data_IF_746667219161
#
_entry.id   IF_746667219161
#
_cell.length_a   1.000
_cell.length_b   1.000
_cell.length_c   1.000
_cell.angle_alpha   90.00
_cell.angle_beta   90.00
_cell.angle_gamma   90.00
#
_symmetry.space_group_name_H-M   'P 1'
#
loop_
_entity.id
_entity.type
_entity.pdbx_description
1 polymer ?
#
# COMPACT_ATOMS: atom_id res chain seq x y z
N UNK A 1 21.01 5.98 2.93
CA UNK A 1 20.10 6.44 2.02
C UNK A 1 19.39 7.31 2.50
N UNK A 2 19.92 8.97 1.73
CA UNK A 2 18.85 9.38 2.54
C UNK A 2 17.41 10.14 2.16
N UNK A 3 16.94 10.30 3.10
CA UNK A 3 15.01 10.92 3.12
C UNK A 3 15.41 11.65 2.15
N UNK A 4 14.49 11.74 0.94
CA UNK A 4 14.45 12.92 -0.30
C UNK A 4 12.48 13.11 -0.05
N UNK A 5 12.51 14.41 -0.49
CA UNK A 5 11.34 15.24 -0.11
C UNK A 5 10.79 14.98 -1.51
N UNK A 6 8.94 15.26 -1.73
CA UNK A 6 8.54 14.78 -3.22
C UNK A 6 8.81 16.19 -3.44
N UNK A 7 8.98 16.06 -5.08
CA UNK A 7 9.00 16.76 -5.80
C UNK A 7 7.60 17.28 -6.75
N UNK A 8 7.36 18.15 -7.23
CA UNK A 8 5.99 17.99 -8.42
C UNK A 8 6.47 17.74 -9.51
N UNK A 9 5.05 16.94 -10.25
CA UNK A 9 5.52 16.42 -11.47
C UNK A 9 4.39 16.85 -12.13
N UNK A 10 3.27 17.54 -11.78
CA UNK A 10 2.29 18.47 -12.59
C UNK A 10 1.35 18.86 -11.25
N UNK A 11 0.87 19.99 -11.89
CA UNK A 11 -0.35 20.43 -11.00
C UNK A 11 -1.35 21.17 -11.72
N UNK A 12 -2.63 21.80 -11.42
CA UNK A 12 -3.65 22.35 -12.23
C UNK A 12 -4.06 20.93 -12.71
N UNK A 13 -5.05 19.67 -12.28
CA UNK A 13 -5.50 18.66 -12.89
C UNK A 13 -6.61 18.19 -12.60
N UNK A 14 -7.13 18.05 -13.36
CA UNK A 14 -8.24 17.18 -13.78
C UNK A 14 -8.28 15.84 -12.60
N UNK A 15 -9.30 15.24 -12.23
CA UNK A 15 -9.16 13.83 -11.70
C UNK A 15 -8.99 12.86 -12.95
N UNK A 16 -10.13 13.28 -14.08
CA UNK A 16 -9.14 11.95 -15.07
C UNK A 16 -7.79 12.08 -15.50
N UNK A 17 -7.32 13.16 -15.70
CA UNK A 17 -5.85 13.12 -15.65
C UNK A 17 -4.82 12.69 -14.84
N UNK A 18 -5.40 13.03 -13.56
CA UNK A 18 -4.74 12.77 -12.44
C UNK A 18 -4.70 11.59 -12.10
N UNK A 19 -5.39 10.62 -12.11
CA UNK A 19 -5.51 8.77 -12.22
C UNK A 19 -4.54 8.59 -13.49
N UNK A 20 -5.00 8.84 -14.64
CA UNK A 20 -3.88 8.76 -15.81
C UNK A 20 -2.32 8.87 -15.88
N UNK A 21 -2.23 9.98 -15.39
CA UNK A 21 -0.59 10.38 -14.72
C UNK A 21 -0.29 9.73 -13.44
N UNK A 22 -0.52 9.42 -12.69
CA UNK A 22 -0.72 8.06 -11.34
C UNK A 22 -0.10 6.94 -12.09
N UNK A 23 -1.16 6.47 -13.50
CA UNK A 23 -0.99 4.73 -14.07
C UNK A 23 -0.07 4.64 -14.98
N UNK A 24 0.73 5.88 -15.67
CA UNK A 24 1.40 6.07 -16.22
C UNK A 24 2.75 6.03 -15.29
N UNK A 25 2.65 7.09 -14.67
CA UNK A 25 4.16 6.69 -13.50
C UNK A 25 4.38 5.71 -12.58
N UNK A 26 3.31 4.85 -12.24
CA UNK A 26 3.85 3.69 -11.67
C UNK A 26 4.05 2.41 -12.84
N UNK A 27 3.34 2.80 -14.05
CA UNK A 27 3.73 1.51 -14.68
C UNK A 27 5.40 1.67 -15.52
N UNK A 28 5.58 2.92 -15.92
CA UNK A 28 6.71 3.52 -16.04
C UNK A 28 7.90 2.93 -15.29
N UNK A 29 7.92 3.45 -13.71
CA UNK A 29 8.39 3.15 -12.51
C UNK A 29 8.64 1.63 -12.50
N UNK A 30 7.34 0.42 -12.66
CA UNK A 30 7.81 -0.87 -12.27
C UNK A 30 7.98 -1.69 -13.65
N UNK A 31 8.36 -0.71 -14.75
CA UNK A 31 8.92 -1.38 -15.77
C UNK A 31 10.67 -1.57 -16.06
N UNK A 32 10.97 -0.21 -15.46
CA UNK A 32 12.52 0.63 -15.47
C UNK A 32 13.14 0.43 -14.68
N UNK A 33 12.43 0.52 -13.50
CA UNK A 33 13.14 0.52 -12.06
C UNK A 33 14.19 -0.84 -11.25
N UNK A 34 15.05 -1.10 -11.44
CA UNK A 34 15.58 -2.42 -10.46
C UNK A 34 14.89 -2.66 -9.36
N UNK A 35 15.31 -4.30 -8.84
CA UNK A 35 15.26 -4.83 -7.77
C UNK A 35 14.86 -4.18 -6.69
N UNK A 36 14.04 -4.28 -5.65
CA UNK A 36 14.03 -3.09 -4.47
C UNK A 36 14.42 -1.99 -4.25
N UNK A 37 14.62 -0.73 -5.84
CA UNK A 37 15.12 0.21 -6.07
C UNK A 37 13.47 0.97 -5.18
N UNK A 38 13.68 2.39 -4.51
CA UNK A 38 13.09 3.26 -4.81
C UNK A 38 12.59 4.56 -5.73
N UNK A 39 11.31 4.63 -5.71
CA UNK A 39 11.14 6.10 -6.66
C UNK A 39 12.45 7.30 -6.43
N UNK A 40 12.81 7.56 -5.27
CA UNK A 40 13.68 8.70 -5.44
C UNK A 40 15.10 8.42 -5.98
N UNK A 41 15.64 6.92 -5.30
CA UNK A 41 17.03 7.04 -6.42
C UNK A 41 16.68 6.51 -7.83
N UNK A 42 15.58 5.70 -8.04
CA UNK A 42 15.23 5.52 -9.53
C UNK A 42 14.93 6.62 -10.57
N UNK A 43 14.43 7.83 -10.40
CA UNK A 43 14.92 8.99 -11.07
C UNK A 43 16.12 9.85 -11.01
N UNK A 44 16.54 9.68 -9.82
CA UNK A 44 17.83 10.10 -9.65
C UNK A 44 19.24 8.97 -10.84
N UNK A 45 18.58 8.44 -11.07
CA UNK A 45 19.37 7.53 -11.71
C UNK A 45 18.64 7.42 -13.69
N UNK A 46 17.73 8.02 -13.47
CA UNK A 46 17.31 8.27 -15.29
C UNK A 46 17.99 9.29 -15.72
N UNK A 47 19.01 9.44 -17.34
CA UNK A 47 19.08 10.55 -17.68
C UNK A 47 18.18 11.55 -17.97
N UNK A 48 17.87 13.15 -17.83
CA UNK A 48 17.49 14.13 -17.15
C UNK A 48 16.26 13.98 -16.09
N UNK A 49 16.62 12.92 -15.33
CA UNK A 49 15.90 12.47 -13.85
C UNK A 49 13.97 12.81 -14.05
N UNK A 50 13.71 14.00 -13.28
CA UNK A 50 12.23 13.98 -12.64
C UNK A 50 11.74 14.88 -14.52
N UNK A 51 12.48 15.79 -14.90
CA UNK A 51 12.26 15.98 -16.11
C UNK A 51 11.63 15.07 -17.05
N UNK A 52 12.65 14.56 -17.36
CA UNK A 52 12.12 13.31 -18.22
C UNK A 52 11.33 12.26 -17.94
N UNK A 53 11.01 12.03 -16.37
CA UNK A 53 9.71 10.89 -15.99
C UNK A 53 8.25 12.31 -16.44
N UNK A 54 8.63 13.71 -16.33
CA UNK A 54 7.64 14.24 -16.89
C UNK A 54 7.43 14.12 -18.64
N UNK A 55 8.44 13.90 -19.19
CA UNK A 55 8.07 14.31 -20.23
C UNK A 55 7.39 13.09 -20.76
N UNK A 56 7.53 11.71 -20.54
CA UNK A 56 7.01 10.41 -20.74
C UNK A 56 5.64 10.40 -20.19
N UNK A 57 5.60 10.95 -19.29
CA UNK A 57 4.52 10.49 -18.24
C UNK A 57 3.09 11.64 -18.85
N UNK A 58 3.77 13.18 -18.75
CA UNK A 58 2.71 14.29 -19.17
C UNK A 58 2.86 14.17 -20.80
N UNK A 59 3.62 14.26 -21.64
CA UNK A 59 3.90 14.62 -22.76
C UNK A 59 3.89 13.45 -23.68
N UNK A 60 3.78 11.84 -23.33
CA UNK A 60 3.69 10.76 -24.05
C UNK A 60 4.79 10.86 -24.90
N UNK A 61 5.69 11.06 -24.63
CA UNK A 61 7.45 11.28 -25.75
C UNK A 61 7.58 9.90 -26.07
N UNK A 62 7.06 8.52 -25.38
CA UNK A 62 7.56 7.69 -26.08
C UNK A 62 6.76 6.98 -26.55
N UNK A 63 5.17 7.65 -26.48
CA UNK A 63 3.89 6.83 -27.22
C UNK A 63 3.57 5.36 -26.95
N UNK A 64 3.77 5.49 -25.18
CA UNK A 64 3.64 4.41 -24.40
C UNK A 64 2.51 4.66 -23.27
N UNK A 65 1.73 5.97 -23.55
CA UNK A 65 0.79 6.16 -22.34
C UNK A 65 -0.53 5.35 -22.29
N UNK A 66 -0.80 4.89 -23.67
CA UNK A 66 -1.92 3.75 -23.88
C UNK A 66 -2.11 2.69 -23.29
N UNK A 67 -0.88 2.59 -23.64
CA UNK A 67 -0.23 1.03 -23.00
C UNK A 67 0.00 0.91 -21.58
N UNK A 68 0.43 1.82 -20.83
CA UNK A 68 0.56 1.63 -19.82
C UNK A 68 -1.28 2.12 -18.67
N UNK A 69 -1.46 2.76 -19.25
CA UNK A 69 -3.00 2.60 -18.79
C UNK A 69 -3.91 1.41 -18.75
N UNK A 70 -3.70 0.45 -19.73
CA UNK A 70 -4.30 -0.70 -20.34
C UNK A 70 -3.73 -1.53 -19.31
N UNK A 71 -2.26 -1.38 -19.05
CA UNK A 71 -1.50 -1.97 -18.28
C UNK A 71 -2.15 -1.94 -16.83
N UNK A 72 -2.07 -1.02 -16.32
CA UNK A 72 -2.58 -0.59 -15.14
C UNK A 72 -4.54 -0.71 -14.71
N UNK A 73 -5.49 -0.78 -15.77
CA UNK A 73 -6.72 -1.58 -16.17
C UNK A 73 -6.39 -2.81 -15.67
N UNK A 74 -5.76 -3.80 -16.23
CA UNK A 74 -5.74 -5.08 -15.99
C UNK A 74 -5.41 -5.59 -14.27
N UNK A 75 -4.61 -4.44 -13.66
CA UNK A 75 -3.62 -4.57 -12.44
C UNK A 75 -5.02 -4.72 -11.56
N UNK A 76 -5.50 -3.23 -11.61
CA UNK A 76 -7.08 -2.97 -10.93
C UNK A 76 -8.05 -4.14 -10.92
N UNK A 77 -8.42 -4.74 -12.15
CA UNK A 77 -9.57 -5.56 -12.59
C UNK A 77 -9.14 -6.99 -12.13
N UNK A 78 -8.25 -7.24 -11.74
CA UNK A 78 -7.48 -8.36 -11.13
C UNK A 78 -7.27 -8.36 -9.63
N UNK A 79 -7.50 -6.91 -9.18
CA UNK A 79 -6.59 -6.85 -7.50
C UNK A 79 -7.88 -7.40 -7.26
N UNK A 80 -7.84 -8.24 -6.06
CA UNK A 80 -8.64 -8.70 -4.96
C UNK A 80 -7.88 -8.24 -3.13
N UNK A 81 -8.91 -7.99 -2.50
CA UNK A 81 -9.01 -7.30 -1.27
C UNK A 81 -9.34 -8.70 -0.03
N UNK A 82 -8.06 -9.37 0.34
CA UNK A 82 -8.41 -10.22 1.10
C UNK A 82 -9.59 -10.09 2.31
N UNK A 83 -9.45 -8.76 2.68
CA UNK A 83 -10.08 -8.18 3.82
C UNK A 83 -11.75 -7.30 3.80
N UNK A 84 -11.56 -7.31 3.05
CA UNK A 84 -13.52 -7.48 2.22
C UNK A 84 -13.50 -8.55 1.83
N UNK A 85 -12.96 -9.29 1.12
CA UNK A 85 -13.28 -11.12 0.83
C UNK A 85 -13.94 -11.93 1.91
N UNK A 86 -13.38 -11.78 3.33
CA UNK A 86 -13.48 -11.78 4.90
C UNK A 86 -15.14 -11.21 4.97
N UNK A 87 -14.69 -10.36 5.21
CA UNK A 87 -16.41 -9.55 5.23
C UNK A 87 -17.43 -9.90 4.92
N UNK A 88 -17.08 -10.20 3.33
CA UNK A 88 -18.02 -10.54 2.62
C UNK A 88 -18.65 -12.16 2.39
N UNK A 89 -17.92 -12.65 3.38
CA UNK A 89 -17.88 -14.43 3.53
C UNK A 89 -18.61 -14.40 5.41
N UNK A 90 -19.86 -15.33 5.74
CA UNK A 90 -19.92 -15.16 6.64
C UNK A 90 -19.42 -16.56 7.31
N UNK A 91 -18.83 -17.46 6.53
CA UNK A 91 -18.46 -18.48 7.19
C UNK A 91 -17.06 -18.33 7.63
N UNK A 92 -16.21 -17.13 6.66
CA UNK A 92 -14.71 -17.00 7.08
C UNK A 92 -15.00 -15.74 8.07
N UNK A 93 -15.86 -15.27 7.98
CA UNK A 93 -16.21 -14.15 9.44
C UNK A 93 -16.54 -14.71 10.53
N UNK A 94 -17.19 -15.51 10.93
CA UNK A 94 -17.27 -16.13 12.05
C UNK A 94 -16.09 -16.85 12.34
N UNK A 95 -14.70 -17.31 12.05
CA UNK A 95 -13.98 -17.44 12.26
C UNK A 95 -13.03 -16.71 13.33
N UNK A 96 -13.32 -14.52 12.86
CA UNK A 96 -12.56 -13.49 13.73
C UNK A 96 -13.36 -13.74 15.32
N UNK A 97 -13.18 -14.78 15.99
CA UNK A 97 -13.62 -14.89 17.13
C UNK A 97 -12.13 -15.53 18.16
N UNK A 98 -12.74 -14.97 19.54
CA UNK A 98 -10.94 -15.45 20.63
C UNK A 98 -10.69 -16.42 20.55
N UNK A 99 -12.11 -17.71 20.56
CA UNK A 99 -11.79 -19.20 20.60
C UNK A 99 -12.84 -19.65 19.59
N UNK A 100 -11.91 -20.33 18.50
CA UNK A 100 -13.49 -21.05 18.00
C UNK A 100 -13.96 -21.56 18.11
N UNK A 101 -14.01 -23.08 19.58
CA UNK A 101 -14.34 -24.14 19.90
C UNK A 101 -15.35 -23.67 21.27
N UNK A 102 -15.08 -22.46 21.27
CA UNK A 102 -15.69 -21.82 22.80
C UNK A 102 -16.26 -20.08 22.46
N UNK A 103 -17.26 -19.78 21.52
CA UNK A 103 -17.09 -18.40 20.64
C UNK A 103 -17.82 -16.95 21.22
N UNK A 104 -18.52 -18.05 22.62
CA UNK A 104 -19.07 -16.79 23.38
C UNK A 104 -17.95 -16.88 24.82
N UNK A 105 -17.31 -17.36 24.87
CA UNK A 105 -16.26 -17.36 26.07
C UNK A 105 -15.22 -16.22 25.90
N UNK A 106 -15.03 -15.08 26.33
CA UNK A 106 -13.98 -14.02 26.64
C UNK A 106 -12.70 -14.33 27.16
N UNK A 107 -11.93 -14.29 26.39
CA UNK A 107 -10.33 -13.96 26.93
C UNK A 107 -10.01 -13.37 27.43
N UNK A 108 -9.88 -13.95 29.07
CA UNK A 108 -9.72 -13.41 30.32
C UNK A 108 -8.27 -12.73 30.08
N UNK A 109 -7.30 -13.19 29.32
CA UNK A 109 -5.92 -12.79 28.78
C UNK A 109 -5.90 -11.41 28.36
N UNK A 110 -7.36 -11.21 27.04
CA UNK A 110 -6.94 -9.78 26.42
C UNK A 110 -8.03 -8.93 27.33
N UNK A 111 -7.15 -7.92 28.64
CA UNK A 111 -8.05 -6.66 28.82
C UNK A 111 -7.27 -5.42 28.56
N UNK A 112 -8.62 -4.22 28.22
CA UNK A 112 -7.70 -3.17 27.82
C UNK A 112 -8.27 -2.28 28.48
N UNK A 113 -7.40 -0.89 28.56
CA UNK A 113 -7.73 -0.04 29.62
C UNK A 113 -7.57 1.81 28.11
N UNK A 114 -7.74 2.70 28.88
CA UNK A 114 -7.45 3.69 28.30
C UNK A 114 -6.73 4.97 28.12
N UNK A 115 -5.64 4.86 27.15
CA UNK A 115 -4.44 5.72 27.70
C UNK A 115 -4.59 7.13 26.15
N UNK A 116 -4.81 8.35 26.89
CA UNK A 116 -5.22 9.57 26.26
C UNK A 116 -6.46 9.39 24.88
N UNK A 117 -7.49 9.04 25.58
CA UNK A 117 -8.69 8.72 25.31
C UNK A 117 -8.95 7.69 24.04
N UNK A 118 -7.93 6.80 23.73
CA UNK A 118 -7.57 5.71 23.07
C UNK A 118 -7.86 4.15 23.77
N UNK A 119 -8.44 3.43 23.20
CA UNK A 119 -8.65 2.61 23.75
C UNK A 119 -7.31 1.61 22.74
N UNK A 120 -6.51 0.58 24.59
CA UNK A 120 -4.94 0.23 24.63
C UNK A 120 -5.28 -1.19 25.24
N UNK A 121 -4.75 -2.25 24.33
CA UNK A 121 -4.27 -3.73 25.40
C UNK A 121 -3.27 -3.26 26.68
N UNK A 122 -3.77 -3.83 28.06
CA UNK A 122 -3.11 -3.97 29.05
C UNK A 122 -1.77 -4.81 28.44
N UNK A 123 -0.47 -4.71 28.80
CA UNK A 123 0.49 -5.74 28.77
C UNK A 123 -0.09 -6.73 29.86
N UNK A 124 -0.05 -7.81 29.45
CA UNK A 124 -0.10 -9.24 30.27
C UNK A 124 1.59 -9.25 31.21
N UNK A 125 2.62 -8.85 30.46
CA UNK A 125 3.85 -9.07 30.84
C UNK A 125 4.74 -9.81 30.44
N UNK A 126 6.08 -9.70 31.16
CA UNK A 126 6.95 -10.89 30.09
C UNK A 126 6.62 -12.07 31.16
N UNK A 127 6.74 -13.24 30.20
CA UNK A 127 6.52 -14.98 30.61
C UNK A 127 8.04 -15.30 31.58
N UNK A 128 8.24 -15.51 33.01
CA UNK A 128 9.03 -15.63 33.75
C UNK A 128 9.53 -17.02 33.38
N UNK A 129 10.91 -17.54 32.68
CA UNK A 129 11.14 -18.22 33.04
C UNK A 129 11.58 -19.49 34.28
N UNK A 130 11.02 -20.34 34.83
CA UNK A 130 11.19 -20.94 36.22
C UNK A 130 12.68 -21.32 36.45
N UNK A 131 13.43 -20.64 37.20
CA UNK A 131 14.66 -21.07 37.73
C UNK A 131 14.50 -22.25 37.44
N UNK A 132 15.42 -23.36 37.54
CA UNK A 132 15.66 -24.70 37.97
C UNK A 132 16.14 -24.65 39.45
#
# INVERSE_FOLDING_TARGET
MTPRHAQLLAGDLDTEILVRYIDRFLMYYIRTADRLQRTAPWVESIEGGLDHVRDVVCADSLGLAAEFEAAMERHVANYKCEWKGVLEDPDKLSRFVSFVNAPDEIDSTVTFTERAGRKVPVPIGMPQVRSR
#
